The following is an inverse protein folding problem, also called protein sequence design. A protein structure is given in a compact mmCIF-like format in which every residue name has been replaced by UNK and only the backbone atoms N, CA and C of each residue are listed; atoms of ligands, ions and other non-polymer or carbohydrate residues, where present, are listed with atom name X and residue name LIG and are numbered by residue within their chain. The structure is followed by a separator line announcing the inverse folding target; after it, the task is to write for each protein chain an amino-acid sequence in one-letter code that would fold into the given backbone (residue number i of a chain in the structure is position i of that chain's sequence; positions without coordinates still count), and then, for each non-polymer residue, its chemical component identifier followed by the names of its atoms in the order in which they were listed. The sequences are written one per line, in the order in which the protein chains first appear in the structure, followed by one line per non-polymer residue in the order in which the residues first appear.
data_IF_343720245124
#
_entry.id   IF_343720245124
#
_cell.length_a   1.000
_cell.length_b   1.000
_cell.length_c   1.000
_cell.angle_alpha   90.00
_cell.angle_beta   90.00
_cell.angle_gamma   90.00
#
_symmetry.space_group_name_H-M   'P 1'
#
loop_
_entity.id
_entity.type
_entity.pdbx_description
1 polymer ?
#
# COMPACT_ATOMS: atom_id res chain seq x y z
N UNK A 1 -12.26 13.37 -27.73
CA UNK A 1 -11.39 13.30 -26.36
C UNK A 1 -9.89 12.63 -26.59
N UNK A 2 -9.03 13.71 -26.60
CA UNK A 2 -8.08 13.13 -26.85
C UNK A 2 -7.03 12.96 -25.56
N UNK A 3 -6.86 11.26 -25.14
CA UNK A 3 -6.28 11.45 -24.20
C UNK A 3 -4.83 11.41 -23.88
N UNK A 4 -3.90 12.35 -23.24
CA UNK A 4 -2.84 12.54 -23.59
C UNK A 4 -1.85 11.71 -22.70
N UNK A 5 -1.10 10.70 -23.14
CA UNK A 5 -0.03 9.88 -22.08
C UNK A 5 1.66 10.86 -22.26
N UNK A 6 1.61 10.73 -20.84
CA UNK A 6 2.56 11.65 -20.54
C UNK A 6 4.06 10.94 -20.76
N UNK A 7 4.73 11.00 -21.17
CA UNK A 7 6.23 10.25 -21.78
C UNK A 7 6.83 10.82 -20.14
N UNK A 8 7.67 9.32 -19.14
CA UNK A 8 8.30 9.80 -18.20
C UNK A 8 10.06 10.00 -18.49
N UNK A 9 9.98 11.48 -18.66
CA UNK A 9 10.68 12.32 -18.42
C UNK A 9 12.17 11.69 -17.62
N UNK A 10 13.65 11.21 -18.05
CA UNK A 10 14.56 11.42 -17.55
C UNK A 10 15.14 12.00 -16.02
N UNK A 11 14.47 11.90 -14.65
CA UNK A 11 14.85 12.76 -13.89
C UNK A 11 16.18 12.52 -13.66
N UNK A 12 16.85 13.88 -13.04
CA UNK A 12 18.41 14.19 -12.72
C UNK A 12 18.72 13.40 -11.35
N UNK A 13 20.13 12.98 -11.64
CA UNK A 13 20.68 12.71 -10.32
C UNK A 13 20.64 12.81 -8.70
N UNK A 14 20.16 13.84 -8.09
CA UNK A 14 20.25 14.79 -7.42
C UNK A 14 18.79 14.59 -5.90
N UNK A 15 18.01 14.04 -6.47
CA UNK A 15 16.60 14.64 -5.93
C UNK A 15 16.51 12.48 -5.08
N UNK A 16 16.65 11.77 -5.58
CA UNK A 16 16.10 10.32 -5.70
C UNK A 16 17.01 9.68 -4.34
N UNK A 17 17.96 10.37 -3.83
CA UNK A 17 18.63 9.86 -2.57
C UNK A 17 18.10 9.83 -1.60
N UNK A 18 17.70 11.09 -1.49
CA UNK A 18 16.86 11.52 0.08
C UNK A 18 15.61 11.31 0.36
N UNK A 19 14.65 10.31 -1.19
CA UNK A 19 13.39 9.90 -0.95
C UNK A 19 13.92 8.40 -1.05
N UNK A 20 14.76 8.08 -1.25
CA UNK A 20 15.29 6.62 -0.98
C UNK A 20 15.23 6.00 0.40
N UNK A 21 15.93 7.34 1.35
CA UNK A 21 16.38 6.88 2.57
C UNK A 21 15.01 7.07 3.08
N UNK A 22 14.19 8.10 3.04
CA UNK A 22 13.38 8.08 3.22
C UNK A 22 12.08 6.90 3.54
N UNK A 23 11.86 6.25 2.58
CA UNK A 23 11.40 4.93 2.47
C UNK A 23 12.11 3.93 2.89
N UNK A 24 13.44 3.74 3.02
CA UNK A 24 14.10 2.54 4.32
C UNK A 24 14.05 2.78 5.09
N UNK A 25 13.71 3.91 5.63
CA UNK A 25 13.72 4.40 7.29
C UNK A 25 11.91 4.27 7.67
N UNK A 26 11.03 4.16 6.50
CA UNK A 26 9.52 4.03 7.00
C UNK A 26 9.54 2.98 7.47
N UNK A 27 9.90 2.14 7.08
CA UNK A 27 9.75 0.31 8.03
C UNK A 27 9.97 0.24 9.70
N UNK A 28 10.87 1.11 9.57
CA UNK A 28 11.26 1.33 10.46
C UNK A 28 10.36 2.31 12.05
N UNK A 29 10.20 3.48 11.60
CA UNK A 29 8.73 4.24 11.69
C UNK A 29 7.66 3.31 11.83
N UNK A 30 7.35 2.77 10.69
CA UNK A 30 6.03 1.77 10.76
C UNK A 30 5.86 0.69 12.28
N UNK A 31 7.10 -0.04 12.72
CA UNK A 31 7.36 -0.75 13.65
C UNK A 31 7.52 0.02 15.24
N UNK A 32 7.95 1.33 14.76
CA UNK A 32 8.04 1.70 16.27
C UNK A 32 6.88 2.57 16.62
N UNK A 33 6.09 2.50 15.85
CA UNK A 33 4.45 3.52 15.75
C UNK A 33 3.70 2.12 16.33
N UNK A 34 3.64 0.79 15.48
CA UNK A 34 3.35 -0.18 16.09
C UNK A 34 3.20 -0.23 17.71
N UNK A 35 4.49 -0.22 18.43
CA UNK A 35 5.19 -0.28 19.11
C UNK A 35 4.42 0.81 20.39
N UNK A 36 4.25 1.78 19.98
CA UNK A 36 3.84 3.04 20.93
C UNK A 36 2.47 3.45 20.78
N UNK A 37 1.88 2.07 19.88
CA UNK A 37 0.59 2.12 19.86
C UNK A 37 0.13 0.73 20.67
N UNK A 38 0.90 0.12 21.41
CA UNK A 38 0.79 -1.00 22.11
C UNK A 38 0.55 -2.06 20.93
N UNK A 39 0.60 -2.06 19.64
CA UNK A 39 0.08 -3.45 18.59
C UNK A 39 1.23 -4.16 18.05
N UNK A 40 2.64 -3.98 18.99
CA UNK A 40 4.31 -4.44 18.76
C UNK A 40 3.52 -6.15 18.28
N UNK A 41 2.92 -6.79 18.66
CA UNK A 41 2.52 -8.12 17.97
C UNK A 41 2.34 -8.17 16.74
N UNK A 42 1.33 -7.47 16.61
CA UNK A 42 0.46 -6.94 14.91
C UNK A 42 1.89 -6.86 13.79
N UNK A 43 2.37 -6.60 13.67
CA UNK A 43 4.05 -5.83 12.92
C UNK A 43 4.18 -7.18 12.25
N UNK A 44 4.42 -8.25 12.41
CA UNK A 44 5.15 -9.05 11.17
C UNK A 44 3.16 -9.65 10.00
N UNK A 45 2.02 -9.37 10.60
CA UNK A 45 0.90 -9.35 9.73
C UNK A 45 1.22 -8.00 8.85
N UNK A 46 1.20 -7.03 9.62
CA UNK A 46 0.87 -5.79 8.64
C UNK A 46 2.52 -5.73 7.45
N UNK A 47 3.19 -5.97 8.05
CA UNK A 47 4.38 -6.55 7.12
C UNK A 47 4.22 -7.05 6.14
N UNK A 48 3.87 -8.13 6.27
CA UNK A 48 3.49 -9.22 5.37
C UNK A 48 2.77 -9.21 4.33
N UNK A 49 1.25 -8.08 5.31
CA UNK A 49 -0.03 -7.48 4.22
C UNK A 49 1.32 -6.61 3.17
N UNK A 50 1.67 -5.31 3.74
CA UNK A 50 2.88 -4.24 2.82
C UNK A 50 3.65 -4.98 2.02
N UNK A 51 4.34 -6.14 2.22
CA UNK A 51 5.35 -6.77 1.31
C UNK A 51 4.65 -7.58 0.38
N UNK A 52 2.95 -7.67 0.11
CA UNK A 52 2.48 -7.82 -1.59
C UNK A 52 2.10 -6.67 -1.89
N UNK A 53 2.45 -5.61 -1.93
CA UNK A 53 2.45 -4.44 -2.64
C UNK A 53 3.74 -4.06 -2.93
N UNK A 54 5.12 -4.60 -2.90
CA UNK A 54 6.38 -4.56 -3.07
C UNK A 54 6.63 -4.26 -4.44
N UNK A 55 7.51 -3.45 -5.31
CA UNK A 55 7.49 -3.20 -6.70
C UNK A 55 6.37 -2.60 -7.15
N UNK A 56 5.09 -2.69 -6.39
CA UNK A 56 3.87 -1.88 -7.50
C UNK A 56 4.35 -0.47 -7.17
N UNK A 57 4.73 0.21 -6.36
CA UNK A 57 5.09 1.31 -5.79
C UNK A 57 6.09 1.72 -6.84
N UNK A 58 6.70 1.55 -7.95
CA UNK A 58 7.49 1.94 -9.10
C UNK A 58 6.29 2.52 -9.78
N UNK A 59 4.81 2.33 -10.05
CA UNK A 59 3.97 2.58 -10.78
C UNK A 59 2.98 3.40 -10.44
N UNK A 60 3.34 3.84 -9.29
CA UNK A 60 2.47 4.45 -7.98
C UNK A 60 3.06 5.84 -8.37
N UNK A 61 1.96 7.64 -8.36
CA UNK A 61 2.47 8.30 -7.92
C UNK A 61 3.56 8.43 -6.31
N UNK A 62 4.50 9.40 -6.16
CA UNK A 62 5.13 9.28 -4.89
C UNK A 62 4.11 9.42 -3.23
N UNK A 63 2.96 10.35 -3.52
CA UNK A 63 2.31 10.43 -2.58
C UNK A 63 0.77 9.16 -2.09
N UNK A 64 0.96 7.89 -3.53
CA UNK A 64 0.85 6.50 -3.32
C UNK A 64 1.46 5.67 -2.92
N UNK A 65 2.99 6.14 -2.40
CA UNK A 65 3.69 4.97 -2.09
C UNK A 65 3.52 4.17 -0.55
N UNK A 66 3.56 2.40 -0.43
CA UNK A 66 2.40 2.06 0.09
C UNK A 66 3.38 2.19 1.57
N UNK A 67 4.68 2.35 2.15
CA UNK A 67 5.68 2.28 2.98
C UNK A 67 5.41 3.72 3.24
N UNK A 68 4.76 4.53 2.65
CA UNK A 68 5.39 6.22 3.12
C UNK A 68 3.29 6.36 3.31
N UNK A 69 2.43 5.97 2.82
CA UNK A 69 0.77 6.08 3.11
C UNK A 69 0.85 5.35 4.31
N UNK A 70 1.21 4.18 4.63
CA UNK A 70 1.28 2.83 6.02
C UNK A 70 2.00 4.00 6.88
N UNK A 71 3.28 4.67 6.87
CA UNK A 71 3.89 5.53 7.84
C UNK A 71 3.20 6.30 8.31
N UNK A 72 2.36 7.41 7.52
CA UNK A 72 1.63 8.39 7.58
C UNK A 72 0.29 8.33 8.29
N UNK A 73 -0.62 6.92 8.25
CA UNK A 73 -1.69 6.48 8.55
C UNK A 73 -0.83 6.30 10.41
N UNK A 74 -0.09 5.54 10.49
CA UNK A 74 0.61 4.94 11.87
C UNK A 74 0.72 6.34 12.45
N UNK A 75 1.08 7.45 11.83
CA UNK A 75 2.34 8.50 12.32
C UNK A 75 0.37 9.54 12.93
N UNK A 76 -1.07 9.43 12.43
CA UNK A 76 -1.62 9.88 12.75
C UNK A 76 -2.27 9.62 14.28
N UNK A 77 -2.37 8.42 14.00
CA UNK A 77 -2.86 7.15 15.13
C UNK A 77 -2.17 7.72 16.23
N UNK A 78 -0.71 7.98 16.30
CA UNK A 78 0.34 8.20 17.50
C UNK A 78 0.07 9.53 18.02
N UNK A 79 -0.41 10.08 16.98
CA UNK A 79 -0.83 11.57 17.24
C UNK A 79 -1.57 11.83 18.02
N UNK A 80 -2.72 11.49 17.37
CA UNK A 80 -3.93 11.01 18.56
C UNK A 80 -3.78 10.47 19.93
N UNK A 81 -3.44 9.59 20.16
CA UNK A 81 -2.93 9.08 21.50
C UNK A 81 -2.42 9.98 21.98
N UNK A 82 -1.24 10.84 21.71
CA UNK A 82 -0.86 11.91 22.63
C UNK A 82 -1.77 12.86 23.00
N UNK A 83 -2.93 13.34 22.49
CA UNK A 83 -4.04 13.97 23.28
C UNK A 83 -5.50 13.90 23.91
N UNK A 84 -4.93 12.56 24.31
CA UNK A 84 -5.19 12.18 25.74
C UNK A 84 -6.58 10.90 25.80
N UNK A 85 -6.89 10.83 24.69
CA UNK A 85 -8.09 9.27 24.07
C UNK A 85 -7.85 8.38 24.38
N UNK A 86 -7.35 8.19 25.64
CA UNK A 86 -6.77 7.06 26.38
C UNK A 86 -7.68 5.88 26.97
N UNK A 87 -8.51 5.10 26.19
CA UNK A 87 -9.36 4.19 27.08
C UNK A 87 -8.29 2.84 27.22
N UNK A 88 -7.76 2.83 28.27
CA UNK A 88 -6.59 1.42 28.11
C UNK A 88 -7.02 0.17 28.19
N UNK A 89 -6.94 -0.70 27.54
CA UNK A 89 -7.34 -2.38 27.74
C UNK A 89 -7.10 -3.15 26.70
N UNK A 90 -7.67 -4.14 26.48
CA UNK A 90 -7.60 -4.93 25.25
C UNK A 90 -8.88 -5.12 24.31
N UNK A 91 -10.05 -4.75 25.04
CA UNK A 91 -11.19 -3.84 23.83
C UNK A 91 -10.56 -2.67 23.28
N UNK A 92 -10.21 -1.67 23.71
CA UNK A 92 -9.53 -0.29 23.00
C UNK A 92 -8.18 -0.92 22.11
N UNK A 93 -7.59 -1.32 22.18
CA UNK A 93 -6.61 -2.26 21.69
C UNK A 93 -7.02 -2.64 20.21
N UNK A 94 -8.34 -3.83 20.34
CA UNK A 94 -8.86 -4.28 19.23
C UNK A 94 -9.65 -3.11 18.32
N UNK A 95 -10.31 -2.13 18.95
CA UNK A 95 -11.01 -0.72 18.20
C UNK A 95 -10.03 -0.02 17.78
N UNK A 96 -8.64 0.05 18.26
CA UNK A 96 -7.51 1.08 17.69
C UNK A 96 -7.42 0.39 16.43
N UNK A 97 -7.03 -1.07 16.31
CA UNK A 97 -6.49 -1.86 15.57
C UNK A 97 -7.72 -1.70 14.26
N UNK A 98 -8.46 -1.87 14.77
CA UNK A 98 -9.79 -1.70 13.41
C UNK A 98 -10.10 -0.38 12.93
N UNK A 99 -9.35 0.35 13.36
CA UNK A 99 -9.79 2.16 13.03
C UNK A 99 -8.77 2.47 11.80
N UNK A 100 -7.21 1.74 12.53
CA UNK A 100 -6.12 1.67 11.53
C UNK A 100 -6.62 0.42 10.65
N UNK A 101 -6.96 -0.51 10.55
CA UNK A 101 -7.61 -1.43 9.46
C UNK A 101 -8.19 -0.50 8.35
N UNK A 102 -9.59 -0.05 8.73
CA UNK A 102 -9.96 0.91 7.89
C UNK A 102 -9.46 2.15 7.24
N UNK A 103 -8.58 3.00 8.16
CA UNK A 103 -7.81 3.59 7.31
C UNK A 103 -6.92 3.32 6.33
N UNK A 104 -6.41 2.30 6.55
CA UNK A 104 -4.98 1.04 5.31
C UNK A 104 -5.92 0.99 4.77
N UNK A 105 -6.91 0.33 4.46
CA UNK A 105 -7.35 -0.26 3.38
C UNK A 105 -8.21 0.84 2.38
N UNK A 106 -8.62 2.05 2.68
CA UNK A 106 -8.62 2.94 1.87
C UNK A 106 -7.59 4.26 1.24
N UNK A 107 -6.22 3.50 1.49
CA UNK A 107 -5.29 4.22 1.28
C UNK A 107 -5.37 3.71 -0.82
N UNK A 108 -4.95 5.01 -1.04
CA UNK A 108 -4.48 4.70 -2.66
C UNK A 108 -4.38 3.58 -3.91
N UNK A 109 -3.35 2.82 -2.70
CA UNK A 109 -2.43 2.08 -3.36
C UNK A 109 -3.13 0.54 -3.16
N UNK A 110 -3.92 0.40 -2.40
CA UNK A 110 -4.63 -0.39 -2.24
C UNK A 110 -5.89 -0.37 -3.35
N UNK A 111 -6.49 0.35 -4.11
CA UNK A 111 -7.42 0.44 -5.08
C UNK A 111 -6.75 0.46 -6.49
N UNK A 112 -5.54 0.49 -6.68
CA UNK A 112 -5.01 0.44 -7.89
C UNK A 112 -5.24 -1.41 -8.58
N UNK A 113 -5.52 -1.33 -9.96
CA UNK A 113 -5.37 -2.48 -10.33
C UNK A 113 -4.40 -2.26 -11.43
N UNK A 114 -3.59 -3.80 -11.33
CA UNK A 114 -2.85 -3.91 -12.32
C UNK A 114 -3.04 -5.02 -13.45
N UNK A 115 -2.40 -5.22 -14.69
CA UNK A 115 -2.78 -6.14 -15.19
C UNK A 115 -1.80 -6.06 -16.85
N UNK A 116 -1.91 -6.69 -17.35
CA UNK A 116 -1.55 -7.39 -18.71
C UNK A 116 -2.49 -7.17 -19.95
N UNK A 117 -2.10 -6.32 -20.81
CA UNK A 117 -3.12 -6.23 -21.92
C UNK A 117 -2.39 -6.24 -23.07
N UNK A 118 -2.72 -7.16 -24.54
CA UNK A 118 -2.28 -6.43 -25.53
C UNK A 118 -3.18 -5.56 -26.32
N UNK A 119 -4.16 -4.90 -25.59
CA UNK A 119 -5.17 -4.26 -26.18
C UNK A 119 -6.10 -3.79 -25.43
N UNK A 120 -5.42 -2.71 -24.55
CA UNK A 120 -6.45 -2.37 -23.25
C UNK A 120 -7.66 -1.51 -23.80
N UNK A 121 -8.68 -1.34 -22.69
CA UNK A 121 -8.67 -2.22 -21.55
C UNK A 121 -9.51 -3.37 -21.22
N UNK A 122 -8.81 -4.78 -22.19
CA UNK A 122 -9.11 -6.21 -22.01
C UNK A 122 -7.90 -6.71 -21.32
N UNK A 123 -7.71 -6.97 -19.74
CA UNK A 123 -6.73 -7.86 -19.80
C UNK A 123 -7.12 -9.38 -19.82
N UNK A 124 -5.86 -9.86 -19.70
CA UNK A 124 -5.64 -11.62 -20.00
C UNK A 124 -5.36 -11.93 -18.58
N UNK A 125 -4.49 -10.86 -17.76
CA UNK A 125 -3.88 -11.19 -16.32
C UNK A 125 -3.96 -10.22 -15.94
N UNK A 126 -4.74 -10.06 -14.21
CA UNK A 126 -4.93 -9.14 -13.51
C UNK A 126 -4.07 -9.67 -12.45
N UNK A 127 -3.24 -8.55 -11.41
CA UNK A 127 -2.36 -9.14 -10.09
C UNK A 127 -3.30 -8.89 -9.15
N UNK A 128 -2.72 -9.99 -8.24
CA UNK A 128 -3.95 -10.01 -7.55
C UNK A 128 -3.06 -10.22 -6.29
N UNK A 129 -2.35 -8.83 -5.74
CA UNK A 129 -1.29 -9.39 -4.48
C UNK A 129 -1.56 -10.13 -3.37
N UNK A 130 -3.00 -10.88 -3.27
CA UNK A 130 -2.87 -11.55 -2.27
C UNK A 130 -3.02 -13.36 -2.80
N UNK A 131 -2.84 -13.07 -4.10
CA UNK A 131 -2.48 -14.59 -5.09
C UNK A 131 -0.75 -15.10 -5.33
N UNK A 132 -0.15 -13.93 -5.22
CA UNK A 132 1.32 -13.81 -6.05
C UNK A 132 1.39 -12.48 -5.43
N UNK A 133 3.42 -12.69 -5.45
CA UNK A 133 4.16 -11.21 -5.52
C UNK A 133 3.95 -10.73 -6.57
N UNK A 134 4.25 -9.78 -6.83
CA UNK A 134 4.67 -8.56 -7.86
C UNK A 134 5.73 -9.27 -8.61
N UNK A 135 6.81 -9.87 -9.07
CA UNK A 135 7.53 -10.18 -9.07
C UNK A 135 7.26 -11.71 -10.11
N UNK A 136 6.29 -12.18 -9.79
CA UNK A 136 5.62 -13.10 -10.13
C UNK A 136 4.74 -12.89 -11.45
N UNK A 137 4.40 -11.96 -10.87
CA UNK A 137 3.28 -11.37 -11.71
C UNK A 137 4.05 -10.62 -13.05
N UNK A 138 5.22 -9.88 -12.60
CA UNK A 138 5.78 -8.90 -13.83
C UNK A 138 6.28 -10.25 -14.98
N UNK A 139 6.75 -11.52 -14.21
CA UNK A 139 7.72 -12.09 -14.83
C UNK A 139 6.74 -13.11 -15.77
N UNK A 140 4.69 -12.73 -16.16
CA UNK A 140 4.04 -13.43 -16.69
C UNK A 140 3.50 -12.93 -17.91
N UNK A 141 4.58 -11.22 -18.07
CA UNK A 141 3.98 -11.04 -19.31
C UNK A 141 4.52 -11.36 -20.99
N UNK A 142 3.95 -10.81 -21.95
CA UNK A 142 3.83 -11.15 -23.07
C UNK A 142 4.88 -10.13 -23.63
N UNK A 143 5.52 -10.70 -24.57
CA UNK A 143 6.39 -9.59 -25.93
C UNK A 143 5.38 -8.73 -26.27
N UNK A 144 3.83 -8.80 -26.70
CA UNK A 144 2.90 -8.00 -26.96
C UNK A 144 1.89 -7.38 -26.59
N UNK A 145 2.22 -7.55 -25.25
CA UNK A 145 1.59 -6.83 -23.68
C UNK A 145 2.07 -5.88 -23.22
N UNK A 146 1.44 -5.18 -22.71
CA UNK A 146 1.71 -3.84 -21.86
C UNK A 146 1.42 -4.09 -20.50
N UNK A 147 2.26 -3.56 -19.64
CA UNK A 147 1.84 -3.46 -18.36
C UNK A 147 0.93 -2.39 -17.92
N UNK A 148 -0.56 -2.69 -17.44
CA UNK A 148 -1.85 -1.14 -16.93
C UNK A 148 -1.45 -1.14 -15.72
N UNK A 149 -1.30 -0.12 -15.26
CA UNK A 149 -1.61 0.38 -14.12
C UNK A 149 -2.51 1.50 -13.85
N UNK A 150 -3.66 1.34 -12.79
CA UNK A 150 -4.73 2.21 -13.10
C UNK A 150 -5.89 2.50 -11.69
N UNK A 151 -6.45 3.15 -10.99
CA UNK A 151 -6.99 3.21 -10.21
C UNK A 151 -8.76 3.79 -10.90
N UNK A 152 -9.13 2.67 -10.18
CA UNK A 152 -10.71 2.87 -10.85
C UNK A 152 -11.69 3.73 -10.41
N UNK A 153 -12.41 4.88 -10.36
CA UNK A 153 -13.32 5.15 -9.70
C UNK A 153 -14.14 5.41 -8.45
N UNK A 154 -14.31 3.77 -8.77
CA UNK A 154 -15.52 3.52 -7.56
C UNK A 154 -13.80 2.37 -6.60
N UNK A 155 -12.97 2.51 -7.11
CA UNK A 155 -11.73 2.06 -6.24
C UNK A 155 -11.81 0.26 -6.43
N UNK A 156 -10.74 -0.27 -5.37
CA UNK A 156 -11.10 -1.92 -5.90
C UNK A 156 -11.26 -2.34 -4.56
N UNK A 157 -12.29 -2.40 -4.42
CA UNK A 157 -13.21 -2.87 -2.84
C UNK A 157 -13.08 -3.99 -2.74
N UNK A 158 -12.89 -5.10 -3.62
CA UNK A 158 -12.49 -6.66 -3.33
C UNK A 158 -11.35 -6.31 -2.55
N UNK A 159 -10.24 -6.34 -3.34
CA UNK A 159 -8.93 -6.37 -2.62
C UNK A 159 -8.82 -5.25 -1.30
N UNK A 160 -10.05 -4.38 -1.30
CA UNK A 160 -10.09 -3.38 -0.09
C UNK A 160 -10.36 -4.43 0.97
N UNK A 161 -11.34 -5.01 0.99
CA UNK A 161 -12.11 -6.49 1.99
C UNK A 161 -11.03 -7.31 2.59
N UNK A 162 -10.66 -7.92 1.36
CA UNK A 162 -9.69 -9.28 1.47
C UNK A 162 -8.35 -8.58 2.05
N UNK A 163 -7.88 -7.35 2.15
CA UNK A 163 -6.80 -6.66 2.73
C UNK A 163 -7.34 -6.89 4.64
N UNK A 164 -8.42 -6.12 4.26
CA UNK A 164 -9.42 -6.21 6.27
C UNK A 164 -8.97 -7.72 6.83
N UNK A 165 -9.65 -8.25 6.12
CA UNK A 165 -10.11 -10.15 6.30
C UNK A 165 -8.38 -10.75 6.70
N UNK A 166 -7.22 -10.08 5.97
CA UNK A 166 -5.49 -10.09 6.10
C UNK A 166 -5.56 -9.68 7.74
N UNK A 167 -5.77 -8.63 7.62
CA UNK A 167 -4.67 -7.85 8.82
C UNK A 167 -5.77 -8.42 10.11
N UNK A 168 -6.81 -8.44 9.57
CA UNK A 168 -8.09 -8.82 11.20
C UNK A 168 -7.12 -10.22 11.82
N UNK A 169 -6.17 -11.41 10.99
CA UNK A 169 -5.63 -12.31 11.96
C UNK A 169 -4.17 -11.75 12.27
N UNK A 170 -4.70 -12.61 13.61
CA UNK A 170 -3.88 -13.01 14.82
C UNK A 170 -2.42 -13.80 14.67
#
# INVERSE_FOLDING_TARGET
MTQQFEPLTNAEPGSGQRDRLDQAHAIFVIVESLRSLGLAAWSPTLLTWLGRFDGLNQYLREDAHPLLCVRQVLLCHVADLGKGLVVKGPLATELLRQQIIDDLVEQDFVHHRCYWSARPPRPRLEFNPLEQTWLEFVALGQVAEDLCVWRPERGNPLLAERSRVLLMKS
#
